data_IF_907154327308
#
_entry.id   IF_907154327308
#
_cell.length_a   1.000
_cell.length_b   1.000
_cell.length_c   1.000
_cell.angle_alpha   90.00
_cell.angle_beta   90.00
_cell.angle_gamma   90.00
#
_symmetry.space_group_name_H-M   'P 1'
#
loop_
_entity.id
_entity.type
_entity.pdbx_description
1 polymer ?
2 polymer ?
3 non-polymer ?
4 water ?
#
# COMPACT_ATOMS: atom_id res chain seq x y z
N UNK A 1 14.46 7.56 6.61
CA UNK A 1 13.37 6.96 5.81
C UNK A 1 14.00 6.23 4.61
N UNK A 2 13.68 4.94 4.54
CA UNK A 2 14.22 4.11 3.46
C UNK A 2 13.51 4.30 2.13
N UNK A 3 14.36 4.50 1.15
CA UNK A 3 14.02 4.72 -0.24
C UNK A 3 14.15 3.44 -1.05
N UNK A 4 13.04 3.11 -1.68
CA UNK A 4 12.93 1.93 -2.53
C UNK A 4 12.83 2.38 -3.98
N UNK A 5 13.95 2.29 -4.65
CA UNK A 5 14.08 2.67 -6.06
C UNK A 5 13.71 1.42 -6.86
N UNK A 6 12.83 1.60 -7.81
CA UNK A 6 12.37 0.49 -8.66
C UNK A 6 12.79 0.84 -10.08
N UNK A 7 13.43 -0.08 -10.77
CA UNK A 7 13.92 0.04 -12.14
C UNK A 7 13.44 -1.16 -12.97
N UNK A 8 12.93 -0.95 -14.17
CA UNK A 8 12.73 0.36 -14.81
C UNK A 8 11.37 0.88 -14.41
N UNK A 9 11.21 2.19 -14.40
CA UNK A 9 9.92 2.82 -14.08
C UNK A 9 8.91 2.48 -15.17
N UNK A 10 9.42 2.18 -16.36
CA UNK A 10 8.59 1.79 -17.51
C UNK A 10 9.25 0.64 -18.26
N UNK A 11 8.42 -0.39 -18.39
CA UNK A 11 8.74 -1.64 -19.04
C UNK A 11 7.65 -2.14 -20.00
N UNK A 12 7.75 -1.63 -21.23
CA UNK A 12 6.84 -2.01 -22.31
C UNK A 12 7.15 -3.46 -22.72
N UNK A 13 6.11 -4.28 -22.65
CA UNK A 13 6.20 -5.69 -22.98
C UNK A 13 5.12 -6.16 -23.98
N UNK A 14 5.55 -7.28 -24.54
CA UNK A 14 4.78 -8.10 -25.49
C UNK A 14 4.29 -9.26 -24.59
N UNK A 15 3.15 -9.83 -24.90
CA UNK A 15 2.64 -10.91 -24.04
C UNK A 15 3.34 -12.23 -24.37
N UNK A 16 3.61 -12.94 -23.31
CA UNK A 16 4.25 -14.25 -23.24
C UNK A 16 5.73 -14.13 -22.87
N UNK A 17 6.11 -12.89 -22.62
CA UNK A 17 7.44 -12.41 -22.29
C UNK A 17 7.88 -12.69 -20.85
N UNK A 18 9.18 -12.88 -20.68
CA UNK A 18 9.68 -13.11 -19.31
C UNK A 18 10.18 -11.78 -18.74
N UNK A 19 9.52 -11.30 -17.68
CA UNK A 19 9.97 -10.04 -17.09
C UNK A 19 10.58 -10.25 -15.70
N UNK A 20 11.39 -9.24 -15.44
CA UNK A 20 12.16 -9.06 -14.22
C UNK A 20 12.11 -7.55 -13.95
N UNK A 21 11.62 -7.21 -12.77
CA UNK A 21 11.52 -5.80 -12.36
C UNK A 21 12.38 -5.70 -11.10
N UNK A 22 13.10 -4.61 -10.95
CA UNK A 22 14.02 -4.43 -9.83
C UNK A 22 13.51 -3.41 -8.82
N UNK A 23 13.94 -3.64 -7.59
CA UNK A 23 13.64 -2.86 -6.40
C UNK A 23 14.91 -2.82 -5.55
N UNK A 24 15.41 -1.62 -5.37
CA UNK A 24 16.62 -1.40 -4.58
C UNK A 24 16.29 -0.55 -3.36
N UNK A 25 16.73 -1.07 -2.24
CA UNK A 25 16.60 -0.46 -0.94
C UNK A 25 17.83 0.42 -0.73
N UNK A 26 17.59 1.57 -0.12
CA UNK A 26 18.65 2.55 0.18
C UNK A 26 19.49 2.11 1.38
N UNK A 27 18.87 1.27 2.19
CA UNK A 27 19.49 0.68 3.39
C UNK A 27 19.25 -0.83 3.38
N UNK A 28 20.18 -1.55 3.94
CA UNK A 28 20.05 -3.01 4.01
C UNK A 28 18.80 -3.36 4.81
N UNK A 29 18.13 -4.40 4.35
CA UNK A 29 16.89 -4.88 5.00
C UNK A 29 17.22 -6.03 5.96
N UNK A 30 18.48 -6.38 5.96
CA UNK A 30 19.01 -7.41 6.87
C UNK A 30 19.87 -6.72 7.94
N UNK A 31 19.63 -5.42 8.10
CA UNK A 31 20.39 -4.62 9.09
C UNK A 31 19.81 -4.78 10.50
N UNK A 32 18.59 -5.32 10.56
CA UNK A 32 17.92 -5.64 11.84
C UNK A 32 17.49 -7.12 11.80
N UNK A 33 16.57 -7.37 12.70
CA UNK A 33 15.99 -8.70 12.90
C UNK A 33 14.85 -8.93 11.91
N UNK A 34 14.42 -7.85 11.29
CA UNK A 34 13.35 -7.92 10.27
C UNK A 34 14.09 -7.97 8.94
N UNK A 35 14.54 -9.17 8.66
CA UNK A 35 15.34 -9.54 7.50
C UNK A 35 14.49 -9.68 6.26
N UNK A 36 14.70 -8.77 5.34
CA UNK A 36 13.99 -8.72 4.08
C UNK A 36 12.50 -8.89 4.18
N UNK A 37 11.90 -7.84 4.64
CA UNK A 37 10.47 -7.69 4.70
C UNK A 37 10.09 -6.88 3.48
N UNK A 38 10.43 -7.45 2.34
CA UNK A 38 10.17 -6.83 1.03
C UNK A 38 8.99 -7.53 0.31
N UNK A 39 8.04 -6.67 0.00
CA UNK A 39 6.78 -7.06 -0.64
C UNK A 39 6.54 -6.35 -1.95
N UNK A 40 5.62 -6.86 -2.74
CA UNK A 40 5.23 -6.37 -4.06
C UNK A 40 3.72 -6.33 -4.16
N UNK A 41 3.27 -5.23 -4.69
CA UNK A 41 1.85 -4.97 -4.91
C UNK A 41 1.64 -4.60 -6.37
N UNK A 42 0.57 -5.13 -6.91
CA UNK A 42 0.13 -4.81 -8.28
C UNK A 42 -1.09 -3.90 -8.13
N UNK A 43 -1.19 -2.99 -9.05
CA UNK A 43 -2.33 -2.05 -9.03
C UNK A 43 -2.77 -1.95 -10.48
N UNK A 44 -3.82 -2.70 -10.79
CA UNK A 44 -4.33 -2.64 -12.20
C UNK A 44 -5.16 -1.36 -12.13
N UNK A 45 -5.22 -0.70 -13.28
CA UNK A 45 -5.96 0.58 -13.40
C UNK A 45 -7.43 0.47 -13.07
N UNK A 46 -7.81 1.24 -12.05
CA UNK A 46 -9.17 1.35 -11.53
C UNK A 46 -9.45 0.54 -10.27
N UNK A 47 -8.55 -0.41 -10.09
CA UNK A 47 -8.60 -1.34 -8.95
C UNK A 47 -7.54 -0.89 -7.94
N UNK A 48 -7.83 -1.42 -6.77
CA UNK A 48 -7.02 -1.23 -5.55
C UNK A 48 -5.80 -2.16 -5.63
N UNK A 49 -4.71 -1.73 -5.00
CA UNK A 49 -3.50 -2.58 -4.99
C UNK A 49 -3.87 -3.96 -4.43
N UNK A 50 -3.06 -4.92 -4.86
CA UNK A 50 -3.21 -6.31 -4.42
C UNK A 50 -1.85 -6.84 -3.96
N UNK A 51 -1.81 -7.59 -2.86
CA UNK A 51 -0.53 -8.18 -2.44
C UNK A 51 -0.24 -9.31 -3.47
N UNK A 52 0.96 -9.21 -4.03
CA UNK A 52 1.46 -10.19 -5.01
C UNK A 52 2.37 -11.18 -4.27
N UNK A 53 3.52 -10.67 -3.88
CA UNK A 53 4.57 -11.38 -3.16
C UNK A 53 4.96 -10.64 -1.88
N UNK A 54 4.96 -11.37 -0.77
CA UNK A 54 5.40 -10.81 0.51
C UNK A 54 6.63 -11.56 0.99
N UNK A 55 7.44 -10.82 1.71
CA UNK A 55 8.69 -11.34 2.27
C UNK A 55 9.53 -11.95 1.18
N UNK A 56 9.92 -11.16 0.19
CA UNK A 56 10.75 -11.42 -0.96
C UNK A 56 10.19 -12.39 -2.01
N UNK A 57 9.82 -13.58 -1.60
CA UNK A 57 9.35 -14.62 -2.50
C UNK A 57 8.06 -15.36 -2.22
N UNK A 58 7.35 -15.05 -1.17
CA UNK A 58 6.10 -15.73 -0.80
C UNK A 58 4.88 -15.19 -1.52
N UNK A 59 4.45 -15.95 -2.51
CA UNK A 59 3.25 -15.63 -3.29
C UNK A 59 2.03 -15.68 -2.37
N UNK A 60 1.20 -14.70 -2.55
CA UNK A 60 -0.03 -14.54 -1.76
C UNK A 60 -1.20 -15.14 -2.56
N UNK A 61 -2.31 -15.29 -1.85
CA UNK A 61 -3.58 -15.81 -2.38
C UNK A 61 -3.90 -15.10 -3.68
N UNK A 62 -4.34 -15.83 -4.68
CA UNK A 62 -4.75 -15.35 -5.99
C UNK A 62 -3.63 -15.16 -6.99
N UNK A 63 -2.40 -15.35 -6.53
CA UNK A 63 -1.19 -15.19 -7.34
C UNK A 63 -0.81 -16.52 -8.01
N UNK A 64 -0.65 -16.43 -9.33
CA UNK A 64 -0.24 -17.54 -10.19
C UNK A 64 1.21 -17.94 -9.91
N UNK A 65 1.54 -19.17 -10.29
CA UNK A 65 2.91 -19.69 -10.09
C UNK A 65 3.91 -19.10 -11.07
N UNK A 66 3.54 -18.27 -12.03
CA UNK A 66 4.45 -17.66 -12.99
C UNK A 66 5.17 -16.42 -12.44
N UNK A 67 4.73 -16.02 -11.26
CA UNK A 67 5.27 -14.89 -10.50
C UNK A 67 6.30 -15.42 -9.49
N UNK A 68 7.47 -14.81 -9.43
CA UNK A 68 8.39 -15.31 -8.37
C UNK A 68 9.20 -14.10 -7.87
N UNK A 69 9.68 -14.19 -6.64
CA UNK A 69 10.47 -13.14 -6.01
C UNK A 69 11.84 -13.65 -5.55
N UNK A 70 12.80 -12.76 -5.57
CA UNK A 70 14.16 -13.05 -5.15
C UNK A 70 14.88 -11.77 -4.68
N UNK A 71 16.01 -12.01 -4.05
CA UNK A 71 16.91 -10.99 -3.56
C UNK A 71 17.09 -11.06 -2.06
N UNK A 72 18.03 -10.26 -1.57
CA UNK A 72 18.29 -10.18 -0.12
C UNK A 72 19.16 -8.94 0.13
N UNK A 73 18.94 -8.28 1.26
CA UNK A 73 19.73 -7.09 1.61
C UNK A 73 19.24 -5.81 0.94
N UNK A 74 19.68 -5.49 -0.27
CA UNK A 74 19.23 -4.25 -0.92
C UNK A 74 18.72 -4.43 -2.34
N UNK A 75 19.07 -5.54 -2.96
CA UNK A 75 18.71 -5.90 -4.35
C UNK A 75 17.74 -7.08 -4.37
N UNK A 76 16.53 -6.73 -4.80
CA UNK A 76 15.38 -7.65 -4.84
C UNK A 76 14.84 -7.64 -6.26
N UNK A 77 14.26 -8.77 -6.63
CA UNK A 77 13.72 -8.97 -7.99
C UNK A 77 12.37 -9.68 -7.94
N UNK A 78 11.64 -9.47 -9.03
CA UNK A 78 10.31 -10.01 -9.29
C UNK A 78 10.24 -10.43 -10.77
N UNK A 79 10.00 -11.72 -10.93
CA UNK A 79 9.90 -12.30 -12.26
C UNK A 79 8.50 -12.81 -12.52
N UNK A 80 8.16 -12.68 -13.77
CA UNK A 80 6.87 -13.14 -14.30
C UNK A 80 7.33 -13.98 -15.52
N UNK A 81 7.31 -15.29 -15.39
CA UNK A 81 7.72 -16.21 -16.46
C UNK A 81 7.08 -15.89 -17.80
N UNK A 82 5.76 -16.01 -17.87
CA UNK A 82 5.15 -15.67 -19.17
C UNK A 82 4.18 -14.56 -18.81
N UNK A 83 4.39 -13.43 -19.45
CA UNK A 83 3.55 -12.27 -19.13
C UNK A 83 2.24 -12.31 -19.89
N UNK A 84 1.20 -12.15 -19.07
CA UNK A 84 -0.16 -12.12 -19.63
C UNK A 84 -0.59 -10.65 -19.47
N UNK A 85 -1.78 -10.48 -20.01
CA UNK A 85 -2.52 -9.24 -20.04
C UNK A 85 -2.97 -8.83 -18.64
N UNK A 86 -3.36 -9.80 -17.85
CA UNK A 86 -3.81 -9.56 -16.47
C UNK A 86 -2.72 -9.13 -15.50
N UNK A 87 -1.48 -9.25 -15.90
CA UNK A 87 -0.28 -8.90 -15.14
C UNK A 87 0.07 -7.42 -15.34
N UNK A 88 -0.56 -6.85 -16.35
CA UNK A 88 -0.30 -5.44 -16.68
C UNK A 88 -1.08 -4.59 -15.67
N UNK A 89 -0.26 -3.76 -15.08
CA UNK A 89 -0.57 -2.75 -14.06
C UNK A 89 0.74 -2.10 -13.59
N UNK A 90 0.59 -1.53 -12.42
CA UNK A 90 1.65 -0.83 -11.67
C UNK A 90 2.16 -1.75 -10.55
N UNK A 91 3.46 -1.86 -10.45
CA UNK A 91 4.09 -2.69 -9.40
C UNK A 91 4.86 -1.81 -8.43
N UNK A 92 4.52 -2.02 -7.17
CA UNK A 92 5.12 -1.30 -6.05
C UNK A 92 5.83 -2.30 -5.15
N UNK A 93 7.08 -2.02 -4.84
CA UNK A 93 7.77 -2.91 -3.86
C UNK A 93 7.51 -2.09 -2.57
N UNK A 94 7.72 -2.70 -1.45
CA UNK A 94 7.46 -2.02 -0.16
C UNK A 94 8.38 -2.69 0.84
N UNK A 95 8.56 -2.05 1.96
CA UNK A 95 9.43 -2.65 3.02
C UNK A 95 8.82 -2.33 4.38
N UNK A 96 8.84 -3.29 5.27
CA UNK A 96 8.34 -3.14 6.66
C UNK A 96 9.47 -3.64 7.58
N UNK A 97 10.67 -3.72 7.00
CA UNK A 97 11.88 -4.12 7.73
C UNK A 97 12.23 -3.02 8.76
N UNK A 98 12.09 -1.78 8.33
CA UNK A 98 12.37 -0.58 9.10
C UNK A 98 11.17 0.37 9.13
N UNK A 99 11.03 0.98 10.29
CA UNK A 99 9.96 1.98 10.54
C UNK A 99 10.42 3.27 9.88
N UNK A 100 9.61 3.93 9.07
CA UNK A 100 8.25 3.60 8.70
C UNK A 100 8.14 2.78 7.42
N UNK A 101 7.07 2.01 7.39
CA UNK A 101 6.83 1.18 6.18
C UNK A 101 6.87 2.18 5.03
N UNK A 102 7.64 1.77 4.05
CA UNK A 102 7.87 2.53 2.82
C UNK A 102 7.55 1.73 1.54
N UNK A 103 7.11 2.50 0.56
CA UNK A 103 6.69 2.12 -0.77
C UNK A 103 7.65 2.61 -1.85
N UNK A 104 7.67 1.89 -2.95
CA UNK A 104 8.51 2.20 -4.10
C UNK A 104 7.81 3.17 -5.04
N UNK A 105 8.57 3.52 -6.06
CA UNK A 105 8.14 4.48 -7.09
C UNK A 105 7.21 3.85 -8.12
N UNK A 106 7.43 2.54 -8.33
CA UNK A 106 6.60 1.78 -9.27
C UNK A 106 7.25 1.55 -10.62
N UNK A 107 6.84 0.43 -11.17
CA UNK A 107 7.22 -0.06 -12.48
C UNK A 107 5.88 -0.30 -13.19
N UNK A 108 5.75 0.37 -14.32
CA UNK A 108 4.51 0.27 -15.09
C UNK A 108 4.75 -0.73 -16.22
N UNK A 109 4.05 -1.85 -16.12
CA UNK A 109 4.08 -2.92 -17.11
C UNK A 109 2.99 -2.54 -18.12
N UNK A 110 3.41 -2.19 -19.30
CA UNK A 110 2.46 -1.75 -20.34
C UNK A 110 2.69 -2.56 -21.61
N UNK A 111 1.62 -2.73 -22.36
CA UNK A 111 1.71 -3.41 -23.65
C UNK A 111 2.33 -2.38 -24.64
N UNK A 112 3.03 -2.91 -25.62
CA UNK A 112 3.75 -2.17 -26.70
C UNK A 112 3.00 -2.40 -28.01
N UNK B 1 -15.57 -13.64 2.69
CA UNK B 1 -14.64 -12.87 1.85
C UNK B 1 -14.32 -11.55 2.55
N UNK B 2 -13.03 -11.21 2.55
CA UNK B 2 -12.47 -9.99 3.12
C UNK B 2 -12.74 -8.80 2.16
N UNK B 3 -13.51 -7.90 2.72
CA UNK B 3 -14.00 -6.70 2.08
C UNK B 3 -13.80 -5.50 3.01
N UNK B 4 -13.30 -4.43 2.43
CA UNK B 4 -13.04 -3.12 3.02
C UNK B 4 -13.69 -2.07 2.12
N UNK B 5 -14.44 -1.15 2.69
CA UNK B 5 -15.03 -0.13 1.79
C UNK B 5 -14.87 1.31 2.32
N UNK B 6 -14.10 2.11 1.56
CA UNK B 6 -13.92 3.48 2.06
C UNK B 6 -15.00 4.41 1.47
N UNK B 7 -15.34 5.40 2.28
CA UNK B 7 -16.31 6.43 1.86
C UNK B 7 -15.92 7.76 2.52
N UNK B 8 -16.64 8.76 2.03
CA UNK B 8 -16.48 10.14 2.48
C UNK B 8 -15.58 11.01 1.60
N UNK B 9 -15.06 10.55 0.48
CA UNK B 9 -14.22 11.43 -0.36
C UNK B 9 -15.10 12.42 -1.12
N UNK B 10 -14.43 13.31 -1.82
CA UNK B 10 -14.97 14.35 -2.68
C UNK B 10 -14.10 15.59 -2.51
N UNK B 11 -14.78 16.69 -2.78
CA UNK B 11 -14.16 18.01 -2.65
C UNK B 11 -14.24 18.48 -1.20
N UNK B 12 -13.06 18.80 -0.73
CA UNK B 12 -12.83 19.31 0.62
C UNK B 12 -12.22 20.71 0.40
N UNK B 13 -12.50 21.62 1.34
CA UNK B 13 -12.02 23.01 1.30
C UNK B 13 -10.59 23.09 1.88
N UNK B 14 -9.81 23.99 1.27
CA UNK B 14 -8.44 24.20 1.74
C UNK B 14 -8.58 24.70 3.18
N UNK B 15 -7.70 24.19 4.02
CA UNK B 15 -7.68 24.54 5.44
C UNK B 15 -8.78 23.89 6.23
N UNK B 16 -9.69 23.16 5.63
CA UNK B 16 -10.81 22.45 6.24
C UNK B 16 -10.56 21.12 6.94
N UNK B 17 -11.63 20.32 7.11
CA UNK B 17 -11.42 19.02 7.77
C UNK B 17 -12.40 18.00 7.17
N UNK B 18 -11.99 16.75 7.34
CA UNK B 18 -12.74 15.62 6.77
C UNK B 18 -12.64 14.38 7.65
N UNK B 19 -13.60 13.51 7.41
CA UNK B 19 -13.72 12.23 8.09
C UNK B 19 -13.96 11.15 7.04
N UNK B 20 -12.95 10.31 6.90
CA UNK B 20 -12.98 9.15 5.96
C UNK B 20 -13.38 7.97 6.85
N UNK B 21 -14.24 7.16 6.24
CA UNK B 21 -14.81 5.95 6.84
C UNK B 21 -14.36 4.74 6.02
N UNK B 22 -14.19 3.67 6.74
CA UNK B 22 -13.78 2.39 6.12
C UNK B 22 -14.61 1.33 6.85
N UNK B 23 -15.44 0.64 6.10
CA UNK B 23 -16.28 -0.43 6.70
C UNK B 23 -15.73 -1.79 6.24
N UNK B 24 -15.47 -2.61 7.23
CA UNK B 24 -14.89 -3.93 7.04
C UNK B 24 -15.91 -5.03 7.26
N UNK B 25 -15.69 -6.11 6.54
CA UNK B 25 -16.55 -7.30 6.61
C UNK B 25 -15.76 -8.50 6.12
N UNK B 26 -16.20 -9.66 6.55
CA UNK B 26 -15.64 -10.95 6.16
C UNK B 26 -14.46 -11.41 7.00
N UNK B 27 -14.30 -10.78 8.14
CA UNK B 27 -13.19 -11.10 9.06
C UNK B 27 -13.49 -10.42 10.41
N UNK B 28 -12.88 -10.96 11.45
CA UNK B 28 -12.99 -10.40 12.81
C UNK B 28 -12.24 -9.06 12.83
N UNK B 29 -12.97 -8.00 12.61
CA UNK B 29 -12.45 -6.64 12.61
C UNK B 29 -11.57 -6.34 13.80
N UNK B 30 -12.06 -6.58 14.99
CA UNK B 30 -11.40 -6.31 16.27
C UNK B 30 -10.09 -6.99 16.58
N UNK B 31 -9.70 -8.03 15.87
CA UNK B 31 -8.47 -8.77 16.15
C UNK B 31 -7.34 -8.30 15.24
N UNK B 32 -7.68 -7.31 14.43
CA UNK B 32 -6.75 -6.80 13.43
C UNK B 32 -6.43 -5.33 13.58
N UNK B 33 -5.18 -5.06 13.27
CA UNK B 33 -4.64 -3.71 13.18
C UNK B 33 -5.08 -3.20 11.81
N UNK B 34 -5.28 -1.92 11.71
CA UNK B 34 -5.70 -1.31 10.42
C UNK B 34 -4.82 -0.08 10.13
N UNK B 35 -4.88 0.31 8.87
CA UNK B 35 -4.11 1.47 8.39
C UNK B 35 -4.87 2.22 7.30
N UNK B 36 -4.29 3.35 6.95
CA UNK B 36 -4.80 4.24 5.90
C UNK B 36 -3.59 4.57 5.04
N UNK B 37 -3.75 4.35 3.76
CA UNK B 37 -2.64 4.58 2.82
C UNK B 37 -3.23 5.52 1.77
N UNK B 38 -2.40 6.45 1.33
CA UNK B 38 -2.85 7.40 0.30
C UNK B 38 -1.89 7.31 -0.90
N UNK B 39 -2.56 7.50 -2.00
CA UNK B 39 -1.95 7.50 -3.31
C UNK B 39 -2.18 8.90 -3.92
N UNK B 40 -1.06 9.57 -4.06
CA UNK B 40 -1.10 10.93 -4.68
C UNK B 40 -1.26 10.72 -6.17
N UNK B 41 -1.59 11.77 -6.93
CA UNK B 41 -1.78 11.75 -8.37
C UNK B 41 -0.55 11.37 -9.22
N UNK B 42 0.58 11.34 -8.55
CA UNK B 42 1.89 10.99 -9.02
C UNK B 42 1.99 9.46 -8.97
N UNK B 43 1.09 8.84 -8.22
CA UNK B 43 1.02 7.38 -8.09
C UNK B 43 1.95 6.91 -6.98
N UNK B 44 2.44 7.82 -6.18
CA UNK B 44 3.30 7.63 -5.02
C UNK B 44 2.39 7.37 -3.82
N UNK B 45 2.70 6.34 -3.05
CA UNK B 45 2.05 5.80 -1.87
C UNK B 45 2.74 6.17 -0.55
N UNK B 46 1.94 6.48 0.45
CA UNK B 46 2.40 6.86 1.77
C UNK B 46 1.49 6.28 2.87
N UNK B 47 2.08 5.76 3.92
CA UNK B 47 1.28 5.25 5.05
C UNK B 47 0.89 6.46 5.94
N UNK B 48 -0.39 6.81 5.98
CA UNK B 48 -0.91 7.93 6.74
C UNK B 48 -1.06 7.66 8.23
N UNK B 49 -1.55 6.48 8.58
CA UNK B 49 -1.80 6.04 9.96
C UNK B 49 -2.04 4.55 10.15
N UNK B 50 -1.68 4.05 11.32
CA UNK B 50 -1.85 2.65 11.76
C UNK B 50 -2.56 2.68 13.12
N UNK B 51 -3.42 1.74 13.47
CA UNK B 51 -4.19 1.64 14.71
C UNK B 51 -4.22 0.17 15.14
N UNK B 52 -4.17 -0.11 16.42
CA UNK B 52 -4.19 -1.55 16.84
C UNK B 52 -5.62 -2.00 17.07
N UNK B 53 -5.86 -3.27 17.33
CA UNK B 53 -7.12 -3.97 17.58
C UNK B 53 -8.06 -3.26 18.54
N UNK B 54 -7.40 -2.77 19.56
CA UNK B 54 -7.81 -1.98 20.69
C UNK B 54 -8.16 -0.53 20.32
N UNK B 55 -7.96 -0.04 19.13
CA UNK B 55 -8.31 1.33 18.76
C UNK B 55 -7.34 2.38 19.23
N UNK B 56 -6.06 2.00 19.21
CA UNK B 56 -5.00 2.93 19.64
C UNK B 56 -3.98 3.09 18.53
N UNK B 57 -3.83 4.36 18.16
CA UNK B 57 -2.87 4.74 17.10
C UNK B 57 -1.48 4.31 17.47
N UNK B 58 -0.91 3.49 16.60
CA UNK B 58 0.44 2.95 16.76
C UNK B 58 1.44 3.68 15.83
N UNK B 59 0.94 4.57 14.96
CA UNK B 59 1.85 5.31 14.04
C UNK B 59 1.15 6.41 13.21
N UNK B 60 1.91 7.51 13.10
CA UNK B 60 1.57 8.71 12.29
C UNK B 60 2.85 9.29 11.69
N UNK B 61 2.90 9.68 10.40
CA UNK B 61 4.10 10.27 9.84
C UNK B 61 4.39 11.54 10.65
N UNK B 62 5.68 11.86 10.72
CA UNK B 62 6.12 13.07 11.49
C UNK B 62 5.39 14.30 10.96
N UNK B 63 5.41 14.43 9.64
CA UNK B 63 4.80 15.45 8.81
C UNK B 63 3.30 15.65 9.03
N UNK B 64 2.61 14.64 9.51
CA UNK B 64 1.18 14.64 9.77
C UNK B 64 0.90 14.61 11.27
N UNK B 65 1.76 14.17 12.16
CA UNK B 65 1.35 14.16 13.59
C UNK B 65 0.85 15.61 13.83
N UNK B 66 -0.38 15.67 14.31
CA UNK B 66 -1.02 16.97 14.54
C UNK B 66 -2.33 17.08 13.77
N UNK B 67 -2.37 16.98 12.44
CA UNK B 67 -3.66 17.11 11.74
C UNK B 67 -4.32 15.81 11.32
N UNK B 68 -3.79 14.68 11.74
CA UNK B 68 -4.33 13.37 11.40
C UNK B 68 -4.73 12.61 12.68
N UNK B 69 -5.88 11.99 12.59
CA UNK B 69 -6.48 11.16 13.64
C UNK B 69 -7.05 9.87 13.02
N UNK B 70 -6.71 8.76 13.64
CA UNK B 70 -7.21 7.46 13.16
C UNK B 70 -7.90 6.86 14.39
N UNK B 71 -9.11 6.42 14.16
CA UNK B 71 -9.92 5.78 15.21
C UNK B 71 -10.72 4.64 14.59
N UNK B 72 -11.35 3.83 15.42
CA UNK B 72 -12.18 2.70 14.97
C UNK B 72 -13.34 2.57 15.95
N UNK B 73 -14.47 2.14 15.41
CA UNK B 73 -15.68 1.88 16.20
C UNK B 73 -15.91 0.40 15.88
N UNK B 74 -15.31 -0.47 16.69
CA UNK B 74 -15.34 -1.94 16.51
C UNK B 74 -16.75 -2.50 16.31
N UNK B 75 -17.63 -1.93 17.10
CA UNK B 75 -19.07 -2.18 17.15
C UNK B 75 -19.74 -1.88 15.83
N UNK B 76 -19.25 -0.86 15.14
CA UNK B 76 -19.76 -0.46 13.82
C UNK B 76 -18.93 -1.19 12.74
N UNK B 77 -17.80 -1.70 13.19
CA UNK B 77 -16.80 -2.40 12.35
C UNK B 77 -16.22 -1.40 11.33
N UNK B 78 -16.11 -0.15 11.78
CA UNK B 78 -15.65 0.96 10.99
C UNK B 78 -14.40 1.59 11.55
N UNK B 79 -13.58 1.95 10.59
CA UNK B 79 -12.28 2.62 10.79
C UNK B 79 -12.44 4.01 10.21
N UNK B 80 -11.92 4.98 10.92
CA UNK B 80 -12.01 6.37 10.51
C UNK B 80 -10.63 7.00 10.40
N UNK B 81 -10.63 8.03 9.59
CA UNK B 81 -9.48 8.90 9.39
C UNK B 81 -10.02 10.34 9.46
N UNK B 82 -9.40 11.14 10.28
CA UNK B 82 -9.78 12.55 10.36
C UNK B 82 -8.53 13.39 10.13
N UNK B 83 -8.65 14.28 9.17
CA UNK B 83 -7.59 15.23 8.84
C UNK B 83 -8.19 16.64 8.97
N UNK B 84 -7.37 17.49 9.54
CA UNK B 84 -7.72 18.92 9.73
C UNK B 84 -6.65 19.70 8.97
N UNK B 85 -6.89 20.99 8.84
CA UNK B 85 -6.00 21.93 8.15
C UNK B 85 -5.56 21.37 6.81
N UNK B 86 -6.52 20.86 6.07
CA UNK B 86 -6.20 20.25 4.76
C UNK B 86 -5.39 21.24 3.95
N UNK B 87 -4.48 20.73 3.17
CA UNK B 87 -3.65 21.54 2.26
C UNK B 87 -3.79 20.74 0.96
N UNK B 88 -3.13 21.22 -0.06
CA UNK B 88 -3.15 20.64 -1.40
C UNK B 88 -2.37 19.32 -1.51
N UNK B 89 -1.49 19.03 -0.59
CA UNK B 89 -0.70 17.80 -0.49
C UNK B 89 -1.59 16.64 -0.02
N UNK B 90 -2.79 16.93 0.45
CA UNK B 90 -3.85 16.07 0.93
C UNK B 90 -4.67 15.55 -0.27
N UNK B 91 -4.46 16.11 -1.45
CA UNK B 91 -5.14 15.63 -2.67
C UNK B 91 -4.50 14.27 -2.99
N UNK B 92 -5.31 13.24 -2.87
CA UNK B 92 -4.94 11.85 -3.07
C UNK B 92 -6.19 10.96 -2.93
N UNK B 93 -5.93 9.71 -3.18
CA UNK B 93 -6.87 8.57 -3.14
C UNK B 93 -6.52 7.84 -1.85
N UNK B 94 -7.50 7.72 -0.99
CA UNK B 94 -7.29 7.12 0.33
C UNK B 94 -7.89 5.71 0.38
N UNK B 95 -7.06 4.82 0.90
CA UNK B 95 -7.41 3.41 1.11
C UNK B 95 -7.17 2.97 2.56
N UNK B 96 -8.08 2.09 2.95
CA UNK B 96 -7.91 1.45 4.27
C UNK B 96 -7.34 0.09 3.77
N UNK B 97 -6.50 -0.46 4.59
CA UNK B 97 -5.79 -1.70 4.31
C UNK B 97 -5.66 -2.39 5.67
N UNK B 98 -5.60 -3.71 5.61
CA UNK B 98 -5.47 -4.50 6.84
C UNK B 98 -4.01 -4.94 6.95
N UNK B 99 -3.57 -4.86 8.20
CA UNK B 99 -2.19 -5.25 8.54
C UNK B 99 -2.23 -6.74 8.90
N UNK B 100 -1.62 -7.52 8.07
CA UNK B 100 -1.52 -8.96 8.30
C UNK B 100 -0.17 -9.17 8.97
N UNK B 101 -0.17 -9.87 10.08
CA UNK B 101 1.06 -10.05 10.86
C UNK B 101 2.13 -10.85 10.09
N UNK B 102 1.72 -11.96 9.50
CA UNK B 102 2.64 -12.85 8.75
C UNK B 102 3.37 -12.08 7.65
N UNK B 103 2.61 -11.25 6.96
CA UNK B 103 3.12 -10.42 5.87
C UNK B 103 3.90 -9.27 6.49
N UNK B 104 3.40 -8.88 7.64
CA UNK B 104 3.93 -7.76 8.40
C UNK B 104 3.83 -6.52 7.53
N UNK B 105 2.61 -6.31 7.12
CA UNK B 105 2.21 -5.21 6.26
C UNK B 105 0.76 -5.45 5.81
N UNK B 106 0.39 -4.75 4.76
CA UNK B 106 -0.95 -4.77 4.20
C UNK B 106 -1.19 -5.97 3.30
N UNK B 107 -2.30 -6.63 3.63
CA UNK B 107 -2.68 -7.80 2.81
C UNK B 107 -3.94 -7.49 2.01
N UNK B 108 -4.88 -6.79 2.62
CA UNK B 108 -6.13 -6.43 1.91
C UNK B 108 -6.40 -4.92 2.02
N UNK B 109 -6.69 -4.38 0.83
CA UNK B 109 -6.98 -2.94 0.65
C UNK B 109 -8.45 -2.73 0.22
N UNK B 110 -8.99 -1.56 0.49
CA UNK B 110 -10.37 -1.25 0.06
C UNK B 110 -10.22 -0.77 -1.39
N UNK B 111 -11.26 -0.28 -2.00
CA UNK B 111 -11.34 0.26 -3.36
C UNK B 111 -10.73 1.65 -3.54
N UNK B 112 -10.92 2.44 -2.49
CA UNK B 112 -10.40 3.78 -2.35
C UNK B 112 -11.48 4.85 -2.37
N UNK B 113 -11.08 6.02 -1.91
CA UNK B 113 -11.94 7.21 -1.86
C UNK B 113 -11.05 8.41 -2.19
N UNK B 114 -11.52 9.18 -3.15
CA UNK B 114 -10.77 10.34 -3.65
C UNK B 114 -10.99 11.63 -2.90
N UNK B 115 -9.98 12.28 -2.40
CA UNK B 115 -10.16 13.57 -1.69
C UNK B 115 -9.43 14.62 -2.55
N UNK B 116 -10.24 15.58 -2.98
CA UNK B 116 -9.78 16.69 -3.82
C UNK B 116 -9.85 18.02 -3.05
N UNK B 117 -8.72 18.46 -2.56
CA UNK B 117 -8.60 19.72 -1.84
C UNK B 117 -8.79 20.84 -2.89
N UNK B 118 -9.53 21.80 -2.40
CA UNK B 118 -9.93 22.98 -3.16
C UNK B 118 -9.81 24.27 -2.33
N UNK B 119 -9.91 25.35 -3.09
CA UNK B 119 -9.85 26.73 -2.58
C UNK B 119 -10.98 27.56 -3.18
#
# INVERSE_FOLDING_TARGET
>A
DIELTQSPPSLPVSLGDQVSISCRSSQSLVSNNRRNYLHWYLQKPGQSPKLVIYKVSNRFSGVPDRFSGSGSGTDFTLKISRVAAEDLGLYFCSQSSHVPLTFGSGTKLEIKR
>B
QVQLQESGGGLVNLGGSMTLSCVASGFTFNTYYMSWVRQTPEKTLELVAAINSDGEPIYYPDTLKGRVTISRDNAKKTLYLQMSSLNFEDTALYYCARLNYAVYGMDYWGQGTTVTVSS
#
